data_IF_256288644076
#
_entry.id   IF_256288644076
#
_cell.length_a   1.000
_cell.length_b   1.000
_cell.length_c   1.000
_cell.angle_alpha   90.00
_cell.angle_beta   90.00
_cell.angle_gamma   90.00
#
_symmetry.space_group_name_H-M   'P 1'
#
loop_
_entity.id
_entity.type
_entity.pdbx_description
1 polymer ?
#
# COMPACT_ATOMS: atom_id res chain seq x y z
N UNK A 1 -23.94 -16.29 -1.45
CA UNK A 1 -23.20 -15.15 -2.87
C UNK A 1 -24.16 -15.75 -3.76
N UNK A 2 -24.50 -14.98 -4.47
CA UNK A 2 -25.43 -14.73 -5.88
C UNK A 2 -24.73 -15.14 -6.78
N UNK A 3 -25.09 -16.60 -7.51
CA UNK A 3 -24.12 -17.13 -8.61
C UNK A 3 -24.16 -16.22 -10.06
N UNK A 4 -23.01 -15.11 -9.78
CA UNK A 4 -23.05 -14.57 -10.99
C UNK A 4 -22.76 -13.11 -11.28
N UNK A 5 -22.82 -12.38 -9.90
CA UNK A 5 -22.07 -10.98 -9.98
C UNK A 5 -20.58 -11.22 -9.92
N UNK A 6 -19.85 -10.41 -10.85
CA UNK A 6 -19.11 -9.52 -10.82
C UNK A 6 -19.05 -8.56 -9.69
N UNK A 7 -18.40 -8.33 -8.74
CA UNK A 7 -17.62 -7.21 -8.02
C UNK A 7 -17.89 -5.97 -8.60
N UNK A 8 -17.85 -5.10 -8.66
CA UNK A 8 -17.78 -3.81 -9.18
C UNK A 8 -16.91 -3.14 -8.47
N UNK A 9 -15.30 -2.35 -9.06
CA UNK A 9 -14.01 -1.78 -8.29
C UNK A 9 -14.23 -0.49 -8.61
N UNK A 10 -13.85 0.75 -7.60
CA UNK A 10 -13.78 1.88 -7.60
C UNK A 10 -12.21 2.21 -8.07
N UNK A 11 -11.56 2.64 -7.96
CA UNK A 11 -10.03 3.22 -7.52
C UNK A 11 -10.54 4.52 -6.81
N UNK A 12 -9.89 5.30 -6.11
CA UNK A 12 -9.68 6.29 -5.40
C UNK A 12 -8.03 6.71 -5.46
N UNK A 13 -7.49 7.68 -6.82
CA UNK A 13 -6.09 7.86 -7.49
C UNK A 13 -6.24 7.24 -8.87
N UNK A 14 -5.30 7.96 -9.39
CA UNK A 14 -4.94 7.87 -10.60
C UNK A 14 -3.71 7.59 -11.26
N UNK A 15 -2.67 7.49 -9.82
CA UNK A 15 -1.48 7.82 -10.22
C UNK A 15 -0.88 6.66 -10.74
N UNK A 16 0.43 6.08 -10.42
CA UNK A 16 1.30 4.92 -10.92
C UNK A 16 0.94 3.62 -10.80
N UNK A 17 0.81 3.46 -9.30
CA UNK A 17 0.08 2.37 -8.36
C UNK A 17 -1.00 1.92 -8.89
N UNK A 18 -2.40 2.94 -9.37
CA UNK A 18 -3.30 2.45 -9.83
C UNK A 18 -3.15 1.96 -11.34
N UNK A 19 -2.44 2.25 -12.01
CA UNK A 19 -2.16 1.83 -13.23
C UNK A 19 -1.53 0.52 -13.28
N UNK A 20 -0.52 0.39 -12.56
CA UNK A 20 -0.45 -1.35 -11.91
C UNK A 20 -1.35 -2.50 -11.57
N UNK A 21 -2.00 -1.96 -10.67
CA UNK A 21 -3.55 -2.67 -10.19
C UNK A 21 -3.86 -2.79 -11.55
N UNK A 22 -4.25 -2.00 -12.01
CA UNK A 22 -5.48 -1.76 -13.63
C UNK A 22 -4.91 -3.29 -14.58
N UNK A 23 -3.13 -3.21 -14.77
CA UNK A 23 -2.74 -3.94 -15.20
C UNK A 23 -2.41 -5.40 -14.68
N UNK A 24 -2.40 -6.00 -13.59
CA UNK A 24 -2.72 -7.08 -13.28
C UNK A 24 -3.90 -7.43 -12.64
N UNK A 25 -5.20 -6.86 -13.31
CA UNK A 25 -6.57 -6.87 -13.15
C UNK A 25 -7.07 -8.39 -14.22
N UNK A 26 -6.06 -8.16 -15.26
CA UNK A 26 -6.03 -9.37 -16.36
C UNK A 26 -6.28 -10.51 -16.13
N UNK A 27 -5.68 -10.89 -14.69
CA UNK A 27 -5.66 -12.41 -14.10
C UNK A 27 -6.90 -12.34 -12.56
N UNK A 28 -7.50 -10.96 -12.26
CA UNK A 28 -8.33 -11.10 -12.08
C UNK A 28 -9.46 -11.77 -12.58
N UNK A 29 -10.50 -12.68 -11.62
CA UNK A 29 -12.03 -13.62 -12.46
C UNK A 29 -13.18 -12.93 -11.70
N UNK A 30 -13.78 -12.56 -10.51
CA UNK A 30 -14.57 -12.20 -10.43
C UNK A 30 -15.11 -10.86 -9.59
N UNK A 31 -14.02 -9.61 -10.49
CA UNK A 31 -14.31 -8.47 -10.26
C UNK A 31 -13.66 -7.35 -11.08
N UNK A 32 -15.11 -6.53 -11.55
CA UNK A 32 -14.73 -5.28 -12.62
C UNK A 32 -13.98 -4.00 -12.31
N UNK A 33 -13.66 -3.42 -13.28
CA UNK A 33 -13.05 -2.31 -12.55
C UNK A 33 -14.31 -1.22 -13.42
N UNK A 34 -15.43 -0.46 -12.92
CA UNK A 34 -15.71 0.08 -12.75
C UNK A 34 -16.18 1.68 -12.81
N UNK A 35 -14.99 2.29 -12.10
CA UNK A 35 -15.15 3.31 -11.42
C UNK A 35 -13.25 3.83 -10.85
N UNK A 36 -13.36 5.51 -11.28
CA UNK A 36 -11.96 5.74 -11.34
C UNK A 36 -12.20 7.00 -10.72
N UNK A 37 -11.63 7.83 -9.45
CA UNK A 37 -11.93 9.16 -9.11
C UNK A 37 -10.83 9.34 -8.78
N UNK A 38 -10.16 10.68 -9.06
CA UNK A 38 -8.94 11.72 -8.91
C UNK A 38 -9.44 12.81 -9.19
N UNK A 39 -8.54 13.64 -8.30
CA UNK A 39 -8.13 15.40 -8.02
C UNK A 39 -8.30 15.85 -9.71
N UNK A 40 -7.33 15.08 -10.35
CA UNK A 40 -7.00 15.23 -11.66
C UNK A 40 -7.60 14.53 -12.67
N UNK A 41 -9.02 15.05 -13.53
CA UNK A 41 -9.76 14.26 -14.40
C UNK A 41 -9.10 13.34 -15.55
N UNK A 42 -7.97 14.28 -16.46
CA UNK A 42 -7.65 13.89 -17.47
C UNK A 42 -6.79 12.24 -16.70
N UNK A 43 -6.25 12.54 -15.86
CA UNK A 43 -5.46 11.37 -15.32
C UNK A 43 -6.34 9.64 -14.71
N UNK A 44 -7.94 10.65 -14.25
CA UNK A 44 -8.78 9.67 -13.87
C UNK A 44 -9.06 8.55 -15.16
N UNK A 45 -9.41 10.03 -16.63
CA UNK A 45 -9.62 9.35 -17.92
C UNK A 45 -8.47 8.46 -18.54
N UNK A 46 -7.29 8.55 -17.86
CA UNK A 46 -6.24 7.38 -18.53
C UNK A 46 -6.08 6.74 -18.11
N UNK A 47 -6.85 6.34 -16.86
CA UNK A 47 -7.03 4.99 -16.14
C UNK A 47 -7.83 4.39 -16.21
N UNK A 48 -9.19 5.04 -16.31
CA UNK A 48 -10.15 4.10 -16.81
C UNK A 48 -10.52 4.09 -18.36
N UNK A 49 -9.63 4.79 -19.32
CA UNK A 49 -9.41 4.04 -20.51
C UNK A 49 -8.24 2.85 -20.78
N UNK A 50 -7.69 2.67 -19.72
CA UNK A 50 -6.65 1.34 -19.37
C UNK A 50 -7.28 0.11 -19.16
N UNK A 51 -8.62 0.61 -18.09
CA UNK A 51 -9.31 -0.18 -17.60
C UNK A 51 -9.97 -1.11 -19.13
N UNK A 52 -10.64 -0.19 -19.40
CA UNK A 52 -11.52 -0.42 -20.73
C UNK A 52 -10.41 -1.23 -22.05
N UNK A 53 -9.29 -0.70 -22.21
CA UNK A 53 -9.02 -1.20 -23.16
C UNK A 53 -7.86 -2.32 -22.93
N UNK A 54 -7.93 -2.86 -21.48
CA UNK A 54 -7.97 -4.19 -21.50
C UNK A 54 -8.89 -5.03 -21.31
N UNK A 55 -10.15 -4.19 -21.17
CA UNK A 55 -11.05 -5.46 -21.23
C UNK A 55 -11.12 -6.22 -19.40
N UNK A 56 -10.94 -4.94 -18.62
CA UNK A 56 -11.11 -5.34 -17.21
C UNK A 56 -11.95 -4.97 -16.65
N UNK A 57 -12.81 -3.76 -17.35
CA UNK A 57 -14.08 -3.74 -16.77
C UNK A 57 -14.44 -2.20 -17.58
N UNK A 58 -16.09 -1.72 -17.82
CA UNK A 58 -15.82 -0.80 -18.32
C UNK A 58 -16.02 0.81 -17.16
N UNK A 59 -14.97 0.90 -16.86
CA UNK A 59 -14.66 2.21 -16.06
C UNK A 59 -15.25 3.37 -16.38
N UNK A 60 -15.75 3.92 -15.52
CA UNK A 60 -16.38 5.62 -15.91
C UNK A 60 -15.30 6.56 -14.68
N UNK A 61 -15.40 7.63 -15.04
CA UNK A 61 -15.00 8.74 -14.46
C UNK A 61 -15.94 9.69 -13.67
N UNK A 62 -15.85 9.22 -12.04
CA UNK A 62 -16.68 10.36 -11.05
C UNK A 62 -16.06 11.25 -10.73
N UNK A 63 -17.05 12.37 -10.75
CA UNK A 63 -16.71 13.75 -9.99
C UNK A 63 -16.15 13.69 -8.48
N UNK A 64 -16.29 12.78 -7.58
CA UNK A 64 -16.20 12.65 -5.84
C UNK A 64 -16.37 11.49 -5.99
N UNK A 65 -15.45 11.10 -5.09
CA UNK A 65 -16.01 9.22 -4.11
C UNK A 65 -16.98 9.20 -3.65
N UNK A 66 -17.74 10.32 -3.06
CA UNK A 66 -19.04 9.94 -2.54
C UNK A 66 -20.01 9.36 -3.86
N UNK A 67 -20.39 10.31 -5.21
CA UNK A 67 -20.84 10.04 -6.60
C UNK A 67 -20.41 8.81 -6.68
N UNK A 68 -19.33 8.47 -6.69
CA UNK A 68 -18.96 6.93 -7.20
C UNK A 68 -19.43 5.68 -6.17
N UNK A 69 -19.48 6.24 -4.73
CA UNK A 69 -20.35 5.46 -3.91
C UNK A 69 -21.38 5.64 -3.77
N UNK A 70 -22.47 6.10 -4.41
CA UNK A 70 -23.91 6.19 -4.74
C UNK A 70 -24.02 5.43 -6.18
N UNK A 71 -23.36 5.05 -7.20
CA UNK A 71 -23.74 3.77 -8.10
C UNK A 71 -23.24 2.63 -7.44
N UNK A 72 -24.73 2.09 -7.63
CA UNK A 72 -25.12 0.64 -6.87
C UNK A 72 -24.21 -0.46 -7.38
N UNK A 73 -23.24 -0.12 -8.73
CA UNK A 73 -22.46 -1.48 -9.33
C UNK A 73 -21.42 -1.10 -8.56
N UNK A 74 -21.07 -0.10 -7.46
CA UNK A 74 -19.73 -0.54 -6.93
C UNK A 74 -19.62 -1.19 -5.24
N UNK A 75 -19.32 -1.82 -5.55
CA UNK A 75 -19.12 -2.74 -4.61
C UNK A 75 -18.20 -2.69 -3.18
N UNK A 76 -16.66 -1.88 -4.08
CA UNK A 76 -15.47 -1.89 -3.19
C UNK A 76 -14.82 -0.86 -3.69
N UNK A 77 -14.15 -0.50 -2.86
CA UNK A 77 -13.15 0.52 -3.16
C UNK A 77 -11.74 0.46 -3.05
N UNK A 78 -10.75 0.78 -3.72
CA UNK A 78 -9.23 0.46 -4.00
C UNK A 78 -8.67 2.06 -3.68
N UNK A 79 -7.73 2.33 -2.49
CA UNK A 79 -7.76 3.46 -2.44
C UNK A 79 -5.71 3.30 -2.69
N UNK A 80 -5.63 4.15 -3.40
CA UNK A 80 -4.81 4.14 -4.13
C UNK A 80 -3.96 5.57 -4.17
N UNK A 81 -4.82 6.62 -3.78
CA UNK A 81 -4.04 7.90 -3.61
C UNK A 81 -2.98 8.38 -3.13
N UNK A 82 -1.86 9.51 -2.67
CA UNK A 82 -1.08 9.85 -1.94
C UNK A 82 -1.28 9.67 -0.43
N UNK A 83 0.04 9.41 0.02
CA UNK A 83 -0.22 9.06 1.54
C UNK A 83 -0.58 10.23 2.30
N UNK A 84 -0.58 11.46 2.18
CA UNK A 84 -0.93 12.51 2.34
C UNK A 84 -2.89 12.57 2.52
N UNK A 85 -2.79 12.14 1.79
CA UNK A 85 -4.62 12.42 1.17
C UNK A 85 -5.56 11.27 1.85
N UNK A 86 -4.93 9.93 2.31
CA UNK A 86 -5.48 9.24 3.36
C UNK A 86 -6.61 8.85 3.98
N UNK A 87 -6.22 9.62 5.04
CA UNK A 87 -7.33 9.97 6.24
C UNK A 87 -8.55 10.43 5.76
N UNK A 88 -8.46 11.52 4.59
CA UNK A 88 -9.03 12.86 4.20
C UNK A 88 -10.19 11.85 3.29
N UNK A 89 -9.61 10.93 2.63
CA UNK A 89 -10.20 10.19 1.44
C UNK A 89 -11.05 9.12 2.62
N UNK A 90 -10.87 8.42 3.29
CA UNK A 90 -11.50 7.26 4.16
C UNK A 90 -12.46 8.22 4.93
N UNK A 91 -12.22 9.12 5.48
CA UNK A 91 -13.21 10.38 6.21
C UNK A 91 -14.58 10.36 4.97
N UNK A 92 -14.46 10.90 3.97
CA UNK A 92 -15.16 11.47 3.29
C UNK A 92 -16.10 10.12 2.85
N UNK A 93 -15.35 8.89 2.80
CA UNK A 93 -16.30 7.05 2.77
C UNK A 93 -17.19 7.19 3.39
N UNK A 94 -16.48 6.93 4.59
CA UNK A 94 -17.27 6.74 6.25
C UNK A 94 -18.49 7.70 6.08
N UNK A 95 -18.47 9.31 6.00
CA UNK A 95 -19.34 10.35 5.81
C UNK A 95 -20.11 9.74 4.81
N UNK A 96 -20.02 9.51 3.40
CA UNK A 96 -20.71 9.06 2.39
C UNK A 96 -22.06 7.95 2.75
N UNK A 97 -21.31 7.49 3.37
CA UNK A 97 -21.55 5.31 3.94
C UNK A 97 -22.74 6.04 5.37
N UNK A 98 -22.06 6.43 6.34
CA UNK A 98 -23.73 7.19 7.14
C UNK A 98 -24.67 8.19 6.89
N UNK A 99 -24.41 8.64 5.65
CA UNK A 99 -25.35 9.91 5.17
C UNK A 99 -25.95 8.89 3.97
N UNK A 100 -25.95 7.47 3.91
CA UNK A 100 -26.46 6.46 2.89
C UNK A 100 -26.83 7.01 1.92
N UNK A 101 -25.17 7.48 1.12
CA UNK A 101 -25.38 7.75 -0.51
C UNK A 101 -25.27 6.46 -0.75
N UNK A 102 -24.73 5.69 -0.94
CA UNK A 102 -25.01 3.86 -1.29
C UNK A 102 -23.90 3.04 -0.26
N UNK A 103 -24.01 1.99 -0.95
CA UNK A 103 -23.25 0.50 0.23
C UNK A 103 -22.01 0.30 -0.32
N UNK A 104 -20.49 -0.40 0.63
CA UNK A 104 -19.90 -0.87 0.17
C UNK A 104 -19.78 -2.21 0.94
N UNK A 105 -19.32 -3.59 -0.01
CA UNK A 105 -18.83 -4.65 0.94
C UNK A 105 -17.76 -4.55 1.51
N UNK A 106 -16.75 -3.74 0.86
CA UNK A 106 -15.11 -3.60 1.53
C UNK A 106 -14.25 -2.45 0.78
N UNK A 107 -12.88 -2.36 1.18
CA UNK A 107 -11.99 -1.12 0.98
C UNK A 107 -10.70 -2.38 1.08
N UNK A 108 -9.82 -1.90 0.02
CA UNK A 108 -8.42 -2.18 -0.14
C UNK A 108 -7.43 -0.80 0.19
N UNK A 109 -6.19 -0.88 1.12
CA UNK A 109 -5.84 0.07 1.01
C UNK A 109 -4.20 0.15 0.58
N UNK A 110 -3.58 1.14 -0.37
CA UNK A 110 -2.24 0.75 -0.41
C UNK A 110 -1.60 1.39 0.91
N UNK A 111 -0.29 0.43 0.70
CA UNK A 111 0.91 1.24 1.57
C UNK A 111 1.26 2.23 1.53
N UNK A 112 1.85 3.02 2.55
CA UNK A 112 1.54 2.29 3.60
C UNK A 112 0.27 3.40 4.15
N UNK A 113 -0.70 2.86 5.08
CA UNK A 113 -1.67 2.95 5.58
C UNK A 113 -1.99 4.78 5.67
N UNK A 114 -0.71 5.43 6.25
CA UNK A 114 -1.11 7.04 6.60
C UNK A 114 0.72 7.43 6.66
N UNK A 115 0.99 8.72 6.87
CA UNK A 115 1.89 9.31 7.27
C UNK A 115 3.03 8.72 8.38
N UNK A 116 2.14 8.52 9.27
CA UNK A 116 2.58 8.11 10.48
C UNK A 116 1.49 7.03 11.47
N UNK A 117 1.72 6.78 12.74
CA UNK A 117 1.18 5.63 13.40
C UNK A 117 -0.63 6.16 13.76
N UNK A 118 -0.46 7.22 13.89
CA UNK A 118 -1.85 8.02 14.58
C UNK A 118 -2.37 7.96 13.14
N UNK A 119 -2.34 8.61 11.93
CA UNK A 119 -2.95 8.31 10.76
C UNK A 119 -3.37 7.08 10.59
N UNK A 120 -2.59 6.33 10.51
CA UNK A 120 -2.74 4.78 10.14
C UNK A 120 -3.87 4.12 11.18
N UNK A 121 -3.47 4.23 12.57
CA UNK A 121 -4.61 4.27 13.68
C UNK A 121 -6.42 4.80 12.98
N UNK A 122 -6.02 5.90 12.71
CA UNK A 122 -7.31 6.66 12.11
C UNK A 122 -8.01 6.08 11.18
N UNK A 123 -7.05 5.44 9.74
CA UNK A 123 -7.91 5.30 8.86
C UNK A 123 -8.27 3.31 9.51
N UNK A 124 -7.71 2.67 10.12
CA UNK A 124 -8.47 1.36 10.76
C UNK A 124 -9.61 1.78 11.67
N UNK A 125 -9.66 2.68 12.30
CA UNK A 125 -11.24 3.26 13.68
C UNK A 125 -12.11 3.85 12.22
N UNK A 126 -11.94 4.31 11.26
CA UNK A 126 -12.48 4.69 9.88
C UNK A 126 -13.21 3.61 9.45
N UNK A 127 -12.24 2.44 8.89
CA UNK A 127 -12.53 1.18 8.07
C UNK A 127 -13.49 -0.03 9.28
N UNK A 128 -13.13 0.17 10.72
CA UNK A 128 -14.11 -0.50 11.14
C UNK A 128 -15.52 0.06 11.77
N UNK A 129 -15.45 1.37 12.05
CA UNK A 129 -16.08 2.61 12.10
C UNK A 129 -17.42 2.22 10.96
N UNK A 130 -17.42 1.86 10.24
CA UNK A 130 -17.75 1.53 8.51
C UNK A 130 -18.49 -0.15 8.49
N UNK A 131 -17.78 -0.68 9.56
CA UNK A 131 -18.02 -1.99 9.12
C UNK A 131 -17.80 -2.51 8.06
N UNK A 132 -16.97 -2.25 6.87
CA UNK A 132 -16.31 -2.63 6.09
C UNK A 132 -15.56 -4.16 6.02
N UNK A 133 -15.39 -4.85 5.35
CA UNK A 133 -13.98 -5.91 4.69
C UNK A 133 -13.02 -4.86 4.09
N UNK A 134 -12.06 -5.62 4.60
CA UNK A 134 -10.76 -4.10 4.59
C UNK A 134 -9.73 -5.41 4.14
N UNK A 135 -8.76 -4.74 3.26
CA UNK A 135 -7.37 -5.05 2.93
C UNK A 135 -6.50 -4.23 2.52
N UNK A 136 -5.05 -4.85 3.04
CA UNK A 136 -3.98 -3.68 3.20
C UNK A 136 -3.27 -4.47 1.73
N UNK A 137 -2.97 -3.48 1.17
CA UNK A 137 -1.99 -3.81 -0.12
C UNK A 137 -0.95 -3.98 0.06
N UNK A 138 0.05 -4.94 0.55
CA UNK A 138 1.43 -5.87 0.62
C UNK A 138 1.54 -6.17 -0.91
N UNK A 139 1.83 -5.43 -1.75
CA UNK A 139 2.23 -6.91 -2.88
C UNK A 139 3.75 -7.76 -2.78
N UNK A 140 4.28 -7.44 -2.25
CA UNK A 140 6.07 -8.12 -1.79
C UNK A 140 5.51 -8.95 -1.60
N UNK A 141 4.79 -9.59 -0.75
CA UNK A 141 4.54 -11.34 -0.11
C UNK A 141 3.17 -12.14 -0.94
N UNK A 142 2.85 -11.24 -2.24
CA UNK A 142 2.55 -12.00 -3.16
C UNK A 142 3.83 -12.34 -4.11
N UNK A 143 5.07 -12.06 -4.59
CA UNK A 143 5.77 -12.46 -5.41
C UNK A 143 5.96 -13.95 -5.54
N UNK A 144 6.17 -14.07 -6.78
CA UNK A 144 6.44 -15.94 -6.85
C UNK A 144 7.83 -16.65 -6.22
N UNK A 145 8.69 -15.78 -6.49
CA UNK A 145 10.28 -15.95 -5.81
C UNK A 145 9.78 -15.91 -4.27
N UNK A 146 9.19 -15.29 -3.69
CA UNK A 146 9.22 -14.81 -2.09
C UNK A 146 8.51 -15.88 -1.63
N UNK A 147 6.91 -16.07 -2.00
CA UNK A 147 6.05 -17.25 -1.61
C UNK A 147 6.98 -18.90 -1.35
N UNK A 148 7.45 -18.86 -3.02
CA UNK A 148 8.23 -20.21 -3.33
C UNK A 148 9.15 -20.16 -2.09
N UNK A 149 10.09 -19.28 -1.90
CA UNK A 149 10.98 -19.21 -1.25
C UNK A 149 11.16 -19.94 0.38
N UNK A 150 9.58 -18.93 0.57
CA UNK A 150 8.95 -19.41 2.27
C UNK A 150 8.91 -20.97 2.04
N UNK A 151 7.90 -21.06 1.28
CA UNK A 151 7.71 -22.70 1.12
C UNK A 151 8.71 -23.79 1.42
N UNK A 152 10.03 -23.14 0.58
CA UNK A 152 11.11 -24.73 1.12
C UNK A 152 11.94 -23.95 1.89
N UNK A 153 12.13 -23.18 2.67
CA UNK A 153 12.42 -22.84 3.76
C UNK A 153 11.45 -23.82 4.96
N UNK A 154 10.25 -23.59 5.16
CA UNK A 154 9.66 -23.86 5.62
C UNK A 154 9.15 -25.24 5.86
N UNK A 155 8.91 -25.92 4.13
CA UNK A 155 8.94 -27.69 4.05
C UNK A 155 9.76 -28.54 4.26
N UNK A 156 10.91 -27.91 3.60
CA UNK A 156 12.19 -28.77 3.63
C UNK A 156 13.26 -28.21 4.67
N UNK A 157 13.41 -27.33 4.57
CA UNK A 157 14.80 -26.56 5.43
C UNK A 157 13.90 -26.93 7.11
N UNK A 158 13.51 -26.24 7.59
CA UNK A 158 12.36 -26.43 8.48
C UNK A 158 11.96 -27.72 9.63
N UNK A 159 11.89 -28.44 8.62
CA UNK A 159 11.70 -30.36 8.67
C UNK A 159 13.29 -30.92 9.08
N UNK A 160 14.06 -30.35 8.47
CA UNK A 160 15.75 -30.71 9.04
C UNK A 160 16.42 -30.17 9.80
N UNK A 161 16.02 -28.69 10.07
CA UNK A 161 16.95 -28.11 10.93
C UNK A 161 16.64 -27.26 11.82
N UNK A 162 14.88 -27.28 12.03
CA UNK A 162 13.68 -26.61 12.90
C UNK A 162 13.77 -25.45 12.03
N UNK A 163 12.84 -24.52 13.09
CA UNK A 163 12.32 -23.01 12.39
C UNK A 163 13.13 -21.96 12.10
N UNK A 164 12.81 -21.07 10.89
CA UNK A 164 13.74 -20.13 10.37
C UNK A 164 13.46 -18.71 11.93
N UNK A 165 15.02 -18.74 12.01
CA UNK A 165 15.16 -17.49 13.07
C UNK A 165 15.95 -16.11 12.65
N UNK A 166 16.29 -16.17 11.53
CA UNK A 166 16.71 -15.22 10.73
C UNK A 166 16.46 -14.91 9.66
N UNK A 167 15.92 -13.63 9.19
CA UNK A 167 15.63 -12.98 8.01
C UNK A 167 16.08 -11.54 7.19
N UNK A 168 16.63 -11.90 6.20
CA UNK A 168 17.18 -10.46 5.69
C UNK A 168 16.60 -10.22 4.60
N UNK A 169 15.73 -8.65 4.67
CA UNK A 169 15.18 -8.31 3.20
C UNK A 169 15.80 -7.07 2.88
N UNK A 170 15.63 -6.98 1.89
CA UNK A 170 16.47 -5.19 1.36
C UNK A 170 15.50 -4.94 0.12
N UNK A 171 15.36 -3.94 -0.28
CA UNK A 171 14.50 -3.46 -1.04
C UNK A 171 15.51 -1.59 -1.63
N UNK A 172 16.24 -1.66 -2.93
CA UNK A 172 16.76 -0.77 -3.41
C UNK A 172 16.01 -0.20 -4.70
N UNK A 173 16.23 1.41 -4.69
CA UNK A 173 15.98 1.61 -6.44
C UNK A 173 16.71 3.15 -6.73
N UNK A 174 16.11 3.48 -7.84
CA UNK A 174 16.96 5.04 -8.01
C UNK A 174 16.13 6.25 -7.21
N UNK A 175 15.30 6.08 -6.49
CA UNK A 175 14.49 6.92 -6.08
C UNK A 175 12.80 6.63 -6.65
N UNK A 176 11.78 7.80 -5.93
CA UNK A 176 10.23 7.11 -6.16
C UNK A 176 10.21 8.29 -7.22
N UNK A 177 9.07 7.98 -8.29
CA UNK A 177 9.04 8.65 -9.59
C UNK A 177 8.10 9.61 -9.27
N UNK A 178 7.39 10.05 -8.46
CA UNK A 178 6.99 11.49 -8.19
C UNK A 178 7.02 12.47 -7.01
N UNK A 179 6.98 13.10 -7.48
CA UNK A 179 7.63 14.50 -7.00
C UNK A 179 7.09 15.19 -5.54
N UNK A 180 6.02 14.66 -4.81
CA UNK A 180 6.11 14.49 -3.27
C UNK A 180 6.23 13.55 -2.54
N UNK A 181 7.07 12.59 -3.27
CA UNK A 181 7.69 11.17 -2.55
C UNK A 181 9.12 12.29 -2.28
N UNK A 182 9.85 13.45 -2.53
CA UNK A 182 10.71 13.73 -2.07
C UNK A 182 10.51 14.83 -0.70
N UNK A 183 9.16 15.35 -0.51
CA UNK A 183 8.62 15.79 0.75
C UNK A 183 8.21 15.03 2.09
N UNK A 184 9.07 15.01 3.12
CA UNK A 184 8.88 14.43 4.30
C UNK A 184 7.40 14.18 4.78
N UNK A 185 6.62 15.76 4.65
CA UNK A 185 5.49 16.00 5.58
C UNK A 185 4.53 15.40 4.10
N UNK A 186 4.69 15.36 3.11
CA UNK A 186 3.28 15.01 2.22
C UNK A 186 3.87 13.49 2.21
N UNK A 187 4.67 12.39 1.92
CA UNK A 187 5.04 11.10 2.24
C UNK A 187 5.02 10.63 3.71
N UNK A 188 5.25 11.09 4.62
CA UNK A 188 5.52 10.74 6.44
C UNK A 188 6.72 10.12 6.40
N UNK A 189 7.88 10.49 5.90
CA UNK A 189 9.61 10.33 5.78
C UNK A 189 9.72 10.20 4.45
N UNK A 190 10.67 9.42 4.52
CA UNK A 190 10.94 8.82 3.02
C UNK A 190 11.07 7.11 3.14
N UNK A 191 12.11 6.81 2.97
CA UNK A 191 13.01 5.63 2.10
C UNK A 191 12.57 4.11 3.31
N UNK A 192 12.06 5.01 4.60
CA UNK A 192 11.63 4.11 5.89
C UNK A 192 10.03 3.94 5.43
N UNK A 193 9.47 4.88 4.95
CA UNK A 193 7.79 4.64 4.94
C UNK A 193 7.44 3.90 3.62
N UNK A 194 8.15 4.44 2.50
CA UNK A 194 8.22 3.85 1.38
C UNK A 194 8.42 2.34 0.87
N UNK A 195 9.78 1.82 1.08
CA UNK A 195 10.17 0.67 0.86
C UNK A 195 10.29 -0.13 2.14
N UNK A 196 11.28 0.12 3.33
CA UNK A 196 10.98 -0.32 4.41
C UNK A 196 9.71 -0.85 5.11
N UNK A 197 8.66 -0.59 4.78
CA UNK A 197 7.66 -1.10 5.38
C UNK A 197 7.53 -2.43 4.52
N UNK A 198 7.72 -2.77 3.49
CA UNK A 198 7.70 -4.06 2.58
C UNK A 198 8.69 -4.52 3.23
N UNK A 199 9.55 -4.67 3.45
CA UNK A 199 11.13 -5.03 4.00
C UNK A 199 10.73 -5.49 5.40
N UNK A 200 10.40 -4.87 6.12
CA UNK A 200 9.86 -5.43 7.72
C UNK A 200 8.85 -6.70 7.36
N UNK A 201 7.44 -6.32 6.90
CA UNK A 201 6.89 -7.08 6.56
C UNK A 201 7.18 -8.77 5.73
N UNK A 202 7.75 -8.18 4.55
CA UNK A 202 8.95 -9.87 4.00
C UNK A 202 9.78 -10.75 5.46
N UNK A 203 10.39 -9.67 5.81
CA UNK A 203 10.90 -10.71 6.97
C UNK A 203 9.91 -10.95 8.31
N UNK A 204 8.72 -10.54 8.40
CA UNK A 204 7.77 -10.93 9.37
C UNK A 204 7.53 -12.23 8.25
N UNK A 205 6.51 -12.18 7.10
CA UNK A 205 6.25 -13.16 6.62
C UNK A 205 7.37 -14.73 6.31
N UNK A 206 8.45 -14.13 6.21
CA UNK A 206 9.34 -15.44 6.60
C UNK A 206 9.70 -15.99 7.82
N UNK A 207 9.66 -15.43 8.35
CA UNK A 207 9.77 -16.19 10.01
C UNK A 207 8.82 -16.30 10.55
N UNK A 208 7.76 -15.85 9.75
CA UNK A 208 6.23 -16.48 10.60
C UNK A 208 5.60 -18.16 9.52
N UNK A 209 5.34 -18.91 10.25
CA UNK A 209 5.06 -20.51 9.97
C UNK A 209 3.77 -20.14 8.86
N UNK A 210 3.85 -21.12 8.02
CA UNK A 210 2.85 -21.30 7.30
C UNK A 210 1.38 -21.42 7.97
N UNK A 211 0.69 -21.21 7.83
CA UNK A 211 -0.87 -21.05 8.50
C UNK A 211 -1.21 -20.38 9.78
N UNK A 212 0.49 -20.03 10.60
CA UNK A 212 -0.28 -19.57 11.64
C UNK A 212 -0.36 -18.28 11.30
N UNK A 213 -1.30 -17.58 12.77
CA UNK A 213 -1.74 -16.38 12.91
C UNK A 213 -0.64 -14.95 12.28
N UNK A 214 -0.96 -14.17 12.26
CA UNK A 214 0.33 -12.89 11.76
C UNK A 214 1.05 -12.29 13.72
N UNK A 215 -0.15 -12.64 14.63
CA UNK A 215 0.42 -12.58 16.19
C UNK A 215 1.07 -13.76 16.51
N UNK A 216 1.23 -14.75 15.88
CA UNK A 216 2.35 -15.74 16.52
C UNK A 216 3.58 -15.24 16.47
N UNK A 217 3.98 -14.11 15.83
CA UNK A 217 5.45 -13.35 16.19
C UNK A 217 5.22 -12.21 16.50
N UNK A 218 6.10 -11.54 17.58
CA UNK A 218 5.63 -10.07 17.97
C UNK A 218 7.28 -9.74 18.19
N UNK A 219 6.64 -8.19 17.86
CA UNK A 219 8.13 -7.76 17.74
C UNK A 219 8.10 -6.81 19.12
N UNK A 220 9.42 -7.10 20.11
CA UNK A 220 9.27 -6.35 20.83
C UNK A 220 10.77 -5.65 21.16
N UNK A 221 11.74 -5.29 20.19
CA UNK A 221 12.75 -4.69 20.32
C UNK A 221 13.13 -4.25 18.76
N UNK A 222 13.48 -2.72 18.10
CA UNK A 222 14.07 -2.19 16.92
C UNK A 222 15.01 -1.26 17.79
N UNK A 223 15.91 -1.74 16.32
CA UNK A 223 16.93 -0.63 16.36
C UNK A 223 17.17 -0.47 15.22
N UNK A 224 17.20 1.08 14.80
CA UNK A 224 17.23 1.73 13.69
C UNK A 224 18.08 2.30 13.45
N UNK A 225 18.58 2.61 11.99
CA UNK A 225 19.26 4.22 11.20
C UNK A 225 18.29 4.37 10.49
N UNK A 226 18.20 5.86 10.25
CA UNK A 226 17.55 6.89 9.05
C UNK A 226 18.30 7.85 8.37
N UNK A 227 18.85 8.06 7.44
CA UNK A 227 19.90 8.84 6.31
C UNK A 227 19.40 9.76 5.53
N UNK A 228 19.89 11.23 5.54
CA UNK A 228 19.91 11.67 4.13
C UNK A 228 21.34 11.34 3.66
N UNK A 229 21.36 11.09 3.04
CA UNK A 229 23.11 10.18 2.24
C UNK A 229 23.69 11.43 0.69
N UNK A 230 22.27 11.33 0.02
CA UNK A 230 22.18 11.76 -1.12
C UNK A 230 21.57 12.95 -1.63
N UNK A 231 20.06 12.49 -1.88
CA UNK A 231 18.81 13.33 -2.54
C UNK A 231 18.49 14.16 -1.91
N UNK A 232 18.42 14.34 -0.37
CA UNK A 232 17.87 15.32 0.51
C UNK A 232 19.12 16.46 0.91
N UNK A 233 19.95 16.30 -0.05
CA UNK A 233 21.48 17.28 0.17
C UNK A 233 20.81 18.61 -1.10
N UNK A 234 21.51 19.57 -0.66
CA UNK A 234 21.41 20.56 -1.45
C UNK A 234 22.06 20.70 -2.56
N UNK A 235 23.01 20.30 -2.59
CA UNK A 235 24.06 20.40 -4.11
C UNK A 235 22.83 18.91 -4.94
N UNK A 236 21.61 18.33 -4.60
CA UNK A 236 20.78 17.71 -5.60
C UNK A 236 19.65 17.68 -6.08
N UNK A 237 19.23 19.43 -5.05
CA UNK A 237 18.26 19.50 -5.60
C UNK A 237 17.96 20.61 -6.55
N UNK A 238 19.06 21.01 -7.76
CA UNK A 238 19.09 21.18 -9.03
C UNK A 238 19.00 20.01 -9.80
N UNK A 239 19.03 18.90 -9.20
CA UNK A 239 18.75 17.74 -10.51
C UNK A 239 17.21 17.35 -10.30
N UNK A 240 16.89 16.89 -8.86
CA UNK A 240 15.48 16.79 -8.87
C UNK A 240 14.30 18.19 -9.27
N UNK A 241 14.88 19.41 -9.53
CA UNK A 241 13.94 19.95 -9.92
C UNK A 241 14.47 20.09 -11.52
N UNK A 242 15.00 19.77 -12.08
CA UNK A 242 15.40 19.16 -13.71
C UNK A 242 14.68 17.78 -14.18
N UNK A 243 14.21 16.89 -12.95
CA UNK A 243 13.92 15.77 -13.45
C UNK A 243 12.08 15.79 -12.76
N UNK A 244 12.10 16.55 -11.94
CA UNK A 244 10.24 16.49 -11.48
C UNK A 244 9.99 18.06 -11.65
N UNK A 245 10.38 18.96 -12.01
CA UNK A 245 10.41 20.23 -11.68
C UNK A 245 10.22 20.95 -10.86
N UNK A 246 10.00 22.19 -10.55
CA UNK A 246 10.31 23.48 -9.74
C UNK A 246 9.23 23.74 -8.83
N UNK A 247 7.86 23.04 -9.06
CA UNK A 247 7.05 23.21 -8.41
C UNK A 247 6.68 22.71 -6.86
N UNK A 248 7.54 22.07 -6.48
CA UNK A 248 7.93 21.01 -5.14
C UNK A 248 9.03 21.91 -4.27
N UNK A 249 8.97 22.40 -3.16
CA UNK A 249 10.02 22.79 -2.66
C UNK A 249 10.76 21.33 -1.99
N UNK A 250 12.00 21.23 -2.69
CA UNK A 250 12.97 19.57 -2.48
C UNK A 250 14.12 20.16 -1.20
N UNK A 251 14.11 21.12 -0.68
CA UNK A 251 14.80 21.92 0.50
C UNK A 251 14.21 21.72 1.92
N UNK A 252 12.71 21.76 1.40
CA UNK A 252 11.85 21.95 2.81
C UNK A 252 11.56 20.37 3.37
N UNK A 253 11.95 20.12 4.46
CA UNK A 253 11.73 18.78 4.65
C UNK A 253 11.92 17.85 3.87
N UNK A 254 12.98 17.71 3.65
CA UNK A 254 13.39 16.46 2.54
C UNK A 254 12.97 15.40 3.73
N UNK A 255 12.79 14.42 2.19
CA UNK A 255 12.79 12.72 2.77
C UNK A 255 13.85 12.01 2.94
N UNK A 256 13.91 11.36 3.83
CA UNK A 256 15.29 10.19 3.88
C UNK A 256 15.43 9.43 2.98
N UNK A 257 16.78 9.24 2.42
CA UNK A 257 16.99 8.51 1.18
C UNK A 257 17.58 6.75 1.92
N UNK A 258 17.95 6.73 3.01
CA UNK A 258 18.47 5.60 3.83
C UNK A 258 17.18 5.46 4.88
N UNK A 259 17.39 3.94 4.74
CA UNK A 259 17.10 3.38 6.44
C UNK A 259 17.18 1.87 6.18
N UNK A 260 17.31 1.40 7.73
CA UNK A 260 18.45 0.52 7.91
C UNK A 260 17.37 -0.18 9.34
N UNK A 261 17.37 -1.30 9.58
CA UNK A 261 17.04 -1.54 11.33
C UNK A 261 17.12 -3.29 11.07
N UNK A 262 17.32 -3.27 12.55
CA UNK A 262 17.32 -4.76 13.04
C UNK A 262 16.17 -5.22 13.94
N UNK A 263 14.79 -6.19 14.20
CA UNK A 263 14.00 -6.02 14.83
C UNK A 263 14.17 -7.85 15.18
N UNK A 264 13.96 -7.50 16.36
CA UNK A 264 13.54 -8.88 17.67
C UNK A 264 12.35 -9.03 17.86
N UNK A 265 11.82 -10.28 17.23
CA UNK A 265 10.42 -10.46 17.53
C UNK A 265 11.01 -12.16 18.74
N UNK A 266 9.34 -12.11 18.90
CA UNK A 266 9.41 -13.35 20.28
C UNK A 266 8.35 -13.91 19.57
N UNK A 267 8.43 -15.41 19.65
CA UNK A 267 7.48 -16.25 19.17
C UNK A 267 6.70 -16.87 20.08
N UNK A 268 5.48 -17.74 20.37
CA UNK A 268 4.82 -17.81 21.18
C UNK A 268 5.44 -18.70 21.94
N UNK A 269 6.41 -19.56 21.94
CA UNK A 269 7.74 -20.40 23.00
C UNK A 269 8.51 -19.18 23.90
N UNK A 270 8.54 -18.05 23.19
CA UNK A 270 9.54 -16.71 23.92
C UNK A 270 10.93 -17.03 23.40
N UNK A 271 11.09 -17.51 22.57
CA UNK A 271 12.02 -17.76 21.58
C UNK A 271 12.20 -16.32 20.74
N UNK A 272 13.48 -15.95 20.69
CA UNK A 272 14.32 -14.70 19.65
C UNK A 272 14.12 -14.95 18.11
N UNK A 273 13.91 -13.90 17.58
CA UNK A 273 13.84 -14.32 16.23
C UNK A 273 14.74 -12.95 15.95
N UNK A 274 15.19 -12.82 14.39
CA UNK A 274 15.73 -11.84 14.37
C UNK A 274 15.18 -11.59 12.78
N UNK A 275 15.21 -9.90 12.50
CA UNK A 275 15.20 -9.66 11.21
C UNK A 275 15.72 -8.68 10.84
#
# INVERSE_FOLDING_TARGET
>A
MDNGKRLGVGFVGSGFITKFHIQSWVAVRDADILGVWSPNGDNAETAADLARSLNVGDAEVYGSITEMIADPNIDCLWLCGPNHRRVENMEEIVQALKTGKGDLIGIACEKPLGRNVAEARRVVELVEEAELLHGYLENCLFSPSLARGREIAWKRGAANTGRPYLARAAEEHAGPHMPWFWQGDLQGGGVLNDMMCHSVEVARFLLTEPGAPRNSIRPVKVTGHIASLKWSRPEYVSVLRETFGSDVDYARKPSEDFASATIEFRDEQNRTLIA
#
